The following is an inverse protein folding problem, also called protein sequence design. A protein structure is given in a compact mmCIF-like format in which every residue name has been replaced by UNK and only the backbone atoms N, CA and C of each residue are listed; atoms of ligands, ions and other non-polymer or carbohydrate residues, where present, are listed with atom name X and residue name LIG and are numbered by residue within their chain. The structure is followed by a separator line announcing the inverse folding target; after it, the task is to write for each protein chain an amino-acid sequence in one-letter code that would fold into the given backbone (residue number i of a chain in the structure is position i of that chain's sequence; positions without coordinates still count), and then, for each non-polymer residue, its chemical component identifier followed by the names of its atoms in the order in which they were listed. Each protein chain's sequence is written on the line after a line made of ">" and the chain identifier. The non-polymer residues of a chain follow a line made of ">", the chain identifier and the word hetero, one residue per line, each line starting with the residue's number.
data_IF_714839593252
#
_entry.id   IF_714839593252
#
_cell.length_a   1.000
_cell.length_b   1.000
_cell.length_c   1.000
_cell.angle_alpha   90.00
_cell.angle_beta   90.00
_cell.angle_gamma   90.00
#
_symmetry.space_group_name_H-M   'P 1'
#
loop_
_entity.id
_entity.type
_entity.pdbx_description
1 polymer ?
#
# COMPACT_ATOMS: atom_id res chain seq x y z
N UNK A 1 -6.12 5.96 14.08
CA UNK A 1 -6.03 6.08 12.52
C UNK A 1 -5.73 4.95 11.86
N UNK A 2 -6.31 4.69 11.04
CA UNK A 2 -6.40 3.52 10.07
C UNK A 2 -5.75 4.05 9.02
N UNK A 3 -4.43 3.51 8.00
CA UNK A 3 -4.64 3.64 7.08
C UNK A 3 -3.69 2.72 6.28
N UNK A 4 -3.67 2.75 4.17
CA UNK A 4 -2.84 1.64 4.03
C UNK A 4 -2.19 2.38 3.02
N UNK A 5 -0.91 1.38 3.05
CA UNK A 5 0.15 2.27 2.08
C UNK A 5 0.45 1.32 1.11
N UNK A 6 0.27 1.37 -0.27
CA UNK A 6 0.69 0.47 -1.53
C UNK A 6 1.66 0.78 -1.84
N UNK A 7 3.06 -0.52 -1.84
CA UNK A 7 4.28 -0.19 -1.80
C UNK A 7 4.59 -1.04 -3.41
N UNK A 8 4.97 -0.86 -4.71
CA UNK A 8 5.05 -1.03 -5.86
C UNK A 8 6.65 -1.46 -6.09
N UNK A 9 6.99 -2.78 -6.13
CA UNK A 9 8.82 -2.73 -6.46
C UNK A 9 8.50 -3.23 -7.88
N UNK A 10 8.97 -2.38 -8.63
CA UNK A 10 9.35 -2.62 -10.12
C UNK A 10 10.47 -4.11 -10.58
N UNK A 11 11.17 -4.03 -9.42
CA UNK A 11 12.60 -4.72 -9.50
C UNK A 11 11.82 -6.28 -9.20
N UNK A 12 11.37 -6.46 -8.59
CA UNK A 12 10.59 -8.03 -8.06
C UNK A 12 9.94 -7.89 -8.50
N UNK A 13 8.86 -7.13 -9.10
CA UNK A 13 7.65 -7.63 -9.48
C UNK A 13 6.76 -7.83 -8.52
N UNK A 14 7.01 -6.88 -7.16
CA UNK A 14 5.50 -7.66 -5.86
C UNK A 14 5.55 -6.33 -5.63
N UNK A 15 4.09 -6.37 -4.88
CA UNK A 15 2.98 -5.49 -4.82
C UNK A 15 2.95 -5.61 -3.24
N UNK A 16 3.16 -4.77 -2.33
CA UNK A 16 2.99 -4.86 -1.04
C UNK A 16 1.87 -3.86 -0.45
N UNK A 17 0.78 -4.23 0.03
CA UNK A 17 -0.13 -3.85 1.29
C UNK A 17 0.15 -3.82 1.73
N UNK A 18 0.03 -2.31 3.10
CA UNK A 18 0.70 -1.94 4.01
C UNK A 18 -0.61 -1.92 4.52
N UNK A 19 -0.88 -2.31 5.48
CA UNK A 19 -2.09 -1.82 6.10
C UNK A 19 -2.01 -1.50 8.05
N UNK A 20 -2.03 -0.39 8.36
CA UNK A 20 -1.91 -0.01 9.44
C UNK A 20 -2.97 -0.45 10.66
N UNK A 21 -3.34 -0.85 11.03
CA UNK A 21 -3.90 -1.32 12.12
C UNK A 21 -3.35 -0.54 13.87
N UNK A 22 -4.12 -0.98 14.89
CA UNK A 22 -3.96 -0.35 16.16
C UNK A 22 -2.59 -0.64 16.65
N UNK A 23 -2.11 -1.20 16.82
CA UNK A 23 -0.56 -1.72 17.11
C UNK A 23 0.45 -2.35 16.49
N UNK A 24 0.27 -2.78 15.19
CA UNK A 24 0.46 -3.66 13.75
C UNK A 24 0.36 -3.14 12.29
N UNK A 25 1.33 -3.30 11.91
CA UNK A 25 1.20 -3.40 10.59
C UNK A 25 1.27 -4.49 9.53
N UNK A 26 0.10 -4.74 8.56
CA UNK A 26 -0.32 -5.86 8.44
C UNK A 26 0.49 -5.84 6.94
N UNK A 27 0.94 -6.51 6.32
CA UNK A 27 1.79 -6.59 5.19
C UNK A 27 1.09 -7.79 3.93
N UNK A 28 0.42 -7.39 3.10
CA UNK A 28 0.44 -8.63 2.16
C UNK A 28 0.96 -8.10 0.87
N UNK A 29 1.85 -9.41 -0.10
CA UNK A 29 2.64 -9.45 -0.42
C UNK A 29 1.54 -10.16 -2.14
N UNK A 30 1.75 -9.36 -2.88
CA UNK A 30 1.21 -10.13 -4.58
C UNK A 30 2.46 -9.52 -5.20
N UNK A 31 1.93 -10.37 -6.08
CA UNK A 31 3.08 -10.55 -7.83
C UNK A 31 2.18 -10.40 -8.81
N UNK A 32 1.24 -10.66 -8.84
CA UNK A 32 -0.21 -10.39 -9.49
C UNK A 32 -0.46 -8.97 -9.63
N UNK A 33 -0.45 -8.12 -11.03
CA UNK A 33 -0.82 -6.76 -11.12
C UNK A 33 -1.97 -6.89 -11.56
N UNK A 34 -2.79 -7.37 -11.82
CA UNK A 34 -4.54 -7.29 -11.92
C UNK A 34 -5.11 -7.54 -10.75
N UNK A 35 -4.86 -8.49 -10.07
CA UNK A 35 -5.26 -9.26 -8.84
C UNK A 35 -4.99 -7.91 -7.55
N UNK A 36 -3.78 -7.03 -7.51
CA UNK A 36 -3.29 -6.21 -7.02
C UNK A 36 -4.14 -4.74 -6.99
N UNK A 37 -5.05 -4.56 -8.44
CA UNK A 37 -5.80 -3.20 -9.20
C UNK A 37 -6.93 -3.62 -8.36
N UNK A 38 -7.55 -4.99 -8.86
CA UNK A 38 -8.93 -5.42 -7.81
C UNK A 38 -8.77 -5.12 -6.84
N UNK A 39 -7.94 -5.48 -5.66
CA UNK A 39 -7.61 -5.38 -4.35
C UNK A 39 -7.84 -3.71 -3.79
N UNK A 40 -6.88 -3.14 -4.63
CA UNK A 40 -7.01 -1.70 -4.57
C UNK A 40 -8.60 -0.89 -4.30
N UNK A 41 -9.39 -1.64 -5.70
CA UNK A 41 -10.74 -1.10 -5.94
C UNK A 41 -11.69 -1.54 -4.57
N UNK A 42 -11.41 -2.88 -4.04
CA UNK A 42 -12.13 -3.62 -2.93
C UNK A 42 -11.55 -2.76 -1.70
N UNK A 43 -10.67 -2.10 -1.40
CA UNK A 43 -10.37 -0.98 -0.26
C UNK A 43 -11.60 0.24 -0.02
N UNK A 44 -12.07 0.24 0.93
CA UNK A 44 -13.05 1.22 1.65
C UNK A 44 -12.60 2.56 1.22
N UNK A 45 -13.30 3.43 0.81
CA UNK A 45 -13.03 4.99 0.16
C UNK A 45 -12.61 5.76 1.74
N UNK A 46 -13.36 5.20 2.75
CA UNK A 46 -12.68 6.09 4.08
C UNK A 46 -11.50 5.74 4.43
N UNK A 47 -10.86 4.36 3.74
CA UNK A 47 -9.77 4.24 4.11
C UNK A 47 -8.57 5.12 3.29
N UNK A 48 -7.77 5.90 4.42
CA UNK A 48 -7.09 6.43 3.59
C UNK A 48 -5.61 5.53 3.01
N UNK A 49 -5.53 5.82 1.65
CA UNK A 49 -4.25 4.93 0.79
C UNK A 49 -3.85 5.86 0.53
N UNK A 50 -2.05 5.63 0.30
CA UNK A 50 -1.15 6.11 0.17
C UNK A 50 -0.30 5.43 -0.45
N UNK A 51 -0.25 5.80 -2.50
CA UNK A 51 0.97 5.20 -2.87
C UNK A 51 2.15 5.75 -2.55
N UNK A 52 3.22 4.47 -2.14
CA UNK A 52 4.66 4.90 -1.89
C UNK A 52 5.57 4.66 -2.96
N UNK A 53 5.69 5.92 -3.77
CA UNK A 53 6.85 5.30 -4.85
C UNK A 53 8.04 6.07 -3.83
N UNK A 54 9.39 4.99 -4.32
CA UNK A 54 10.53 5.67 -3.69
C UNK A 54 11.10 6.70 -3.84
N UNK A 55 10.34 8.20 -4.21
CA UNK A 55 10.95 9.55 -4.12
C UNK A 55 10.11 10.19 -2.96
N UNK A 56 9.14 9.62 -2.45
CA UNK A 56 8.22 10.67 -0.73
C UNK A 56 9.81 10.84 0.10
N UNK A 57 10.49 11.15 -0.23
CA UNK A 57 11.29 12.30 0.79
C UNK A 57 10.40 13.31 1.66
N UNK A 58 9.87 12.96 2.97
CA UNK A 58 8.89 13.72 3.47
C UNK A 58 9.18 15.23 3.12
N UNK A 59 8.09 16.21 2.83
CA UNK A 59 8.31 16.97 3.32
C UNK A 59 7.90 16.97 4.48
N UNK A 60 8.85 17.24 5.39
CA UNK A 60 8.69 17.84 7.15
C UNK A 60 8.89 19.10 6.97
N UNK A 61 7.52 19.78 7.53
CA UNK A 61 6.81 21.09 7.76
C UNK A 61 8.20 21.12 9.08
#
# INVERSE_FOLDING_TARGET
>A
MSSARIKRNRNTQQIKFKVRCSRYVYTLVLKDSDKADKLKQSLPPALKVVDVTNGDKKKAL
#
